data_IF_618517300317
#
_entry.id   IF_618517300317
#
_cell.length_a   1.000
_cell.length_b   1.000
_cell.length_c   1.000
_cell.angle_alpha   90.00
_cell.angle_beta   90.00
_cell.angle_gamma   90.00
#
_symmetry.space_group_name_H-M   'P 1'
#
loop_
_entity.id
_entity.type
_entity.pdbx_description
1 polymer ?
#
# COMPACT_ATOMS: atom_id res chain seq x y z
N UNK A 1 -15.74 -0.26 -8.52
CA UNK A 1 -15.02 0.19 -7.05
C UNK A 1 -13.83 1.33 -7.57
N UNK A 2 -13.53 2.36 -6.83
CA UNK A 2 -12.14 2.92 -6.49
C UNK A 2 -11.35 2.69 -5.43
N UNK A 3 -10.09 2.19 -5.62
CA UNK A 3 -8.81 2.07 -4.76
C UNK A 3 -8.02 3.59 -4.73
N UNK A 4 -7.00 4.07 -4.14
CA UNK A 4 -6.44 4.78 -3.72
C UNK A 4 -4.91 4.62 -3.28
N UNK A 5 -3.75 4.26 -4.43
CA UNK A 5 -2.85 4.28 -3.98
C UNK A 5 -2.06 5.45 -3.44
N UNK A 6 -0.86 5.78 -2.74
CA UNK A 6 -0.61 6.90 -2.78
C UNK A 6 0.95 6.27 -1.63
N UNK A 7 1.74 6.76 -2.36
CA UNK A 7 3.20 6.86 -1.58
C UNK A 7 3.42 7.85 -1.34
N UNK A 8 3.04 8.27 0.02
CA UNK A 8 3.85 9.82 0.61
C UNK A 8 4.82 10.00 1.55
N UNK A 9 5.60 10.37 1.43
CA UNK A 9 7.12 10.45 2.08
C UNK A 9 6.54 11.12 3.09
N UNK A 10 6.32 10.83 4.20
CA UNK A 10 6.05 11.61 5.15
C UNK A 10 4.67 11.89 5.62
N UNK A 11 3.82 11.11 5.41
CA UNK A 11 2.30 12.02 6.03
C UNK A 11 2.31 12.36 6.93
N UNK A 12 3.58 12.82 8.20
CA UNK A 12 3.79 13.72 9.28
C UNK A 12 3.53 14.99 9.14
N UNK A 13 3.64 15.76 7.99
CA UNK A 13 2.94 17.16 7.40
C UNK A 13 1.60 17.21 7.11
N UNK A 14 1.43 18.68 8.09
CA UNK A 14 -0.01 18.68 8.25
C UNK A 14 -0.79 18.92 6.66
N UNK A 15 -0.03 19.29 5.80
CA UNK A 15 -0.56 19.56 4.61
C UNK A 15 -0.60 18.31 3.78
N UNK A 16 0.29 17.54 4.14
CA UNK A 16 0.07 16.16 2.86
C UNK A 16 -0.81 15.08 3.51
N UNK A 17 -1.63 14.91 4.80
CA UNK A 17 -3.32 14.80 5.46
C UNK A 17 -4.13 15.39 4.87
N UNK A 18 -4.07 16.83 4.75
CA UNK A 18 -5.08 17.77 4.22
C UNK A 18 -5.56 17.41 2.65
N UNK A 19 -4.14 17.20 1.85
CA UNK A 19 -4.13 17.11 0.56
C UNK A 19 -4.99 15.10 0.16
N UNK A 20 -4.41 14.17 0.99
CA UNK A 20 -5.15 13.04 1.59
C UNK A 20 -6.43 13.29 1.40
N UNK A 21 -7.04 13.89 2.46
CA UNK A 21 -8.45 13.90 2.78
C UNK A 21 -9.30 14.91 1.76
N UNK A 22 -8.56 15.17 0.55
CA UNK A 22 -9.02 16.44 -0.36
C UNK A 22 -9.48 15.28 -1.70
N UNK A 23 -8.42 14.76 -2.16
CA UNK A 23 -8.71 13.36 -2.09
C UNK A 23 -9.77 12.42 -2.01
N UNK A 24 -9.72 11.85 -1.23
CA UNK A 24 -10.71 10.74 -0.43
C UNK A 24 -11.94 11.08 -0.83
N UNK A 25 -12.17 13.12 -0.22
CA UNK A 25 -13.44 13.34 -0.39
C UNK A 25 -13.84 13.77 -1.71
N UNK A 26 -13.09 13.75 -2.96
CA UNK A 26 -13.04 13.67 -4.45
C UNK A 26 -13.55 13.12 -4.91
N UNK A 27 -12.77 11.89 -4.81
CA UNK A 27 -12.96 10.45 -5.74
C UNK A 27 -13.91 9.75 -4.17
N UNK A 28 -13.92 9.58 -3.59
CA UNK A 28 -14.71 8.51 -2.72
C UNK A 28 -14.18 6.92 -2.80
N UNK A 29 -13.07 6.85 -2.73
CA UNK A 29 -12.55 5.82 -2.66
C UNK A 29 -12.79 4.56 -1.75
N UNK A 30 -13.20 3.28 -1.91
CA UNK A 30 -13.36 2.71 -0.95
C UNK A 30 -12.33 2.03 -0.05
N UNK A 31 -11.23 1.58 -0.97
CA UNK A 31 -9.99 1.65 -0.79
C UNK A 31 -8.28 2.50 -0.78
N UNK A 32 -7.81 2.97 0.38
CA UNK A 32 -6.87 3.42 0.50
C UNK A 32 -5.71 2.82 1.08
N UNK A 33 -4.52 2.92 0.31
CA UNK A 33 -3.39 2.57 0.94
C UNK A 33 -2.34 3.26 0.56
N UNK A 34 -1.80 3.57 1.70
CA UNK A 34 -0.73 4.50 2.03
C UNK A 34 0.80 3.66 2.33
N UNK A 35 1.62 3.76 1.68
CA UNK A 35 3.24 3.35 1.79
C UNK A 35 4.09 4.43 2.39
N UNK A 36 5.14 4.39 3.19
CA UNK A 36 6.27 5.26 3.94
C UNK A 36 5.23 6.58 4.36
N UNK A 37 4.37 5.79 5.33
CA UNK A 37 3.58 6.74 6.44
C UNK A 37 4.95 7.46 6.83
N UNK A 38 5.84 6.83 8.01
CA UNK A 38 6.71 7.47 8.66
C UNK A 38 5.76 7.97 9.89
N UNK A 39 5.23 7.21 10.39
CA UNK A 39 4.07 7.36 11.67
C UNK A 39 4.11 5.69 12.55
N UNK A 40 4.19 6.08 13.67
CA UNK A 40 3.86 5.31 14.85
C UNK A 40 2.02 5.09 14.84
N UNK A 41 1.56 3.92 15.16
CA UNK A 41 -0.02 3.30 15.23
C UNK A 41 -0.75 4.57 15.57
N UNK A 42 -0.44 4.99 16.62
CA UNK A 42 -1.31 5.91 17.77
C UNK A 42 -1.42 7.02 16.75
N UNK A 43 -0.32 7.65 16.04
CA UNK A 43 -1.23 8.96 15.41
C UNK A 43 -1.34 8.58 13.91
N UNK A 44 -1.18 7.27 13.36
CA UNK A 44 -1.91 6.30 12.19
C UNK A 44 -3.17 6.64 12.54
N UNK A 45 -3.27 6.41 13.36
CA UNK A 45 -4.87 6.00 13.94
C UNK A 45 -5.65 7.28 13.81
N UNK A 46 -5.18 8.36 14.69
CA UNK A 46 -5.91 9.81 14.84
C UNK A 46 -5.74 10.29 12.95
N UNK A 47 -5.15 10.20 12.13
CA UNK A 47 -4.97 10.79 11.09
C UNK A 47 -6.46 10.14 9.98
N UNK A 48 -6.22 8.72 10.70
CA UNK A 48 -7.25 7.65 9.85
C UNK A 48 -9.03 8.56 10.11
N UNK A 49 -9.14 8.83 11.29
CA UNK A 49 -10.26 9.65 11.91
C UNK A 49 -10.19 10.60 10.75
N UNK A 50 -9.64 11.56 10.50
CA UNK A 50 -9.26 12.98 9.79
C UNK A 50 -9.78 12.75 8.27
N UNK A 51 -9.18 11.16 7.75
CA UNK A 51 -9.27 10.99 6.59
C UNK A 51 -10.75 10.76 6.10
N UNK A 52 -11.78 10.17 7.08
CA UNK A 52 -12.83 9.94 7.06
C UNK A 52 -13.01 8.13 6.45
N UNK A 53 -12.14 7.14 6.94
CA UNK A 53 -11.95 5.76 6.56
C UNK A 53 -11.98 5.35 8.15
N UNK A 54 -12.71 4.64 8.80
CA UNK A 54 -12.63 4.08 10.11
C UNK A 54 -12.24 2.91 10.18
N UNK A 55 -12.38 1.89 9.27
CA UNK A 55 -11.56 0.82 9.26
C UNK A 55 -9.90 0.99 8.52
N UNK A 56 -9.17 0.06 9.15
CA UNK A 56 -7.92 -0.12 8.44
C UNK A 56 -7.06 -1.11 8.94
N UNK A 57 -6.06 -1.53 8.80
CA UNK A 57 -4.74 -2.19 8.90
C UNK A 57 -3.59 -1.26 9.26
N UNK A 58 -3.10 -0.77 9.93
CA UNK A 58 -1.58 0.11 10.36
C UNK A 58 -0.93 -0.80 10.84
N UNK A 59 0.33 -0.82 9.86
CA UNK A 59 2.14 -1.49 10.11
C UNK A 59 2.38 -0.05 10.15
N UNK A 60 3.50 0.17 11.57
CA UNK A 60 3.87 1.34 11.94
C UNK A 60 5.20 1.18 11.36
N UNK A 61 6.13 2.31 10.95
CA UNK A 61 7.32 2.74 11.08
C UNK A 61 8.08 1.71 11.90
N UNK A 62 9.38 1.59 11.05
CA UNK A 62 10.70 1.36 12.43
C UNK A 62 11.53 2.31 12.27
N UNK A 63 11.73 3.24 13.40
CA UNK A 63 12.64 4.19 12.86
C UNK A 63 12.06 5.39 12.35
N UNK A 64 12.81 6.10 11.04
CA UNK A 64 12.25 6.99 10.03
C UNK A 64 11.86 6.55 9.07
N UNK A 65 11.38 5.32 8.91
CA UNK A 65 11.51 4.56 7.17
C UNK A 65 10.39 3.78 7.87
N UNK A 66 9.43 3.57 6.34
CA UNK A 66 8.57 2.60 6.31
C UNK A 66 6.92 3.05 6.45
N UNK A 67 6.42 2.27 7.18
CA UNK A 67 4.71 2.66 7.66
C UNK A 67 4.18 2.23 6.40
N UNK A 68 3.15 1.57 6.63
CA UNK A 68 1.84 0.87 5.69
C UNK A 68 0.84 0.95 6.60
N UNK A 69 -0.43 1.80 5.79
CA UNK A 69 -1.84 1.57 5.83
C UNK A 69 -2.68 1.57 4.92
N UNK A 70 -3.92 0.37 4.97
CA UNK A 70 -4.63 -0.25 4.39
C UNK A 70 -5.72 0.23 4.83
N UNK A 71 -6.50 1.37 4.62
CA UNK A 71 -7.71 1.97 5.20
C UNK A 71 -9.12 1.22 3.84
N UNK A 72 -10.01 1.22 4.53
CA UNK A 72 -11.44 0.89 3.55
C UNK A 72 -12.77 1.46 4.58
N UNK A 73 -13.43 1.71 3.62
CA UNK A 73 -15.33 2.05 3.83
C UNK A 73 -15.86 1.42 4.76
N UNK A 74 -16.38 1.21 5.28
CA UNK A 74 -17.72 0.03 6.04
C UNK A 74 -18.32 -0.16 5.06
N UNK A 75 -19.00 -0.05 3.94
CA UNK A 75 -19.30 -0.76 2.84
C UNK A 75 -18.38 -2.02 2.18
N UNK A 76 -17.79 -2.22 2.53
CA UNK A 76 -16.81 -3.07 1.71
C UNK A 76 -16.32 -4.31 2.59
N UNK A 77 -16.22 -5.51 2.31
CA UNK A 77 -15.62 -6.32 3.07
C UNK A 77 -14.25 -6.66 2.76
N UNK A 78 -12.98 -6.50 4.03
CA UNK A 78 -11.92 -6.74 3.78
C UNK A 78 -11.65 -8.11 4.47
N UNK A 79 -10.82 -9.05 4.00
CA UNK A 79 -10.68 -9.90 5.08
C UNK A 79 -8.67 -10.00 4.56
N UNK A 80 -8.33 -9.46 5.91
CA UNK A 80 -6.45 -9.80 5.72
C UNK A 80 -5.83 -11.03 5.74
N UNK A 81 -5.29 -10.91 4.78
CA UNK A 81 -4.71 -12.60 4.25
C UNK A 81 -3.03 -12.67 5.33
N UNK A 82 -2.44 -11.72 5.06
CA UNK A 82 -1.09 -11.55 5.49
C UNK A 82 -0.72 -10.22 5.22
N UNK A 83 0.28 -9.67 6.42
CA UNK A 83 0.60 -8.48 6.10
C UNK A 83 2.18 -8.63 7.02
N UNK A 84 3.36 -7.49 6.59
CA UNK A 84 4.78 -7.44 6.98
C UNK A 84 4.84 -6.09 6.91
N UNK A 85 6.30 -5.87 7.22
CA UNK A 85 6.78 -4.40 6.88
C UNK A 85 6.95 -3.55 5.67
N UNK A 86 6.34 -4.71 5.04
CA UNK A 86 6.92 -4.44 3.17
C UNK A 86 5.79 -4.81 2.16
N UNK A 87 4.14 -5.42 2.95
CA UNK A 87 3.46 -5.88 2.26
C UNK A 87 1.74 -5.80 2.87
N UNK A 88 1.02 -5.39 2.64
CA UNK A 88 -0.57 -5.55 2.82
C UNK A 88 -1.34 -6.37 2.03
N UNK A 89 -1.77 -7.68 2.18
CA UNK A 89 -2.42 -8.67 1.07
C UNK A 89 -4.01 -9.24 1.89
N UNK A 90 -4.84 -8.46 1.10
CA UNK A 90 -6.27 -9.07 1.77
C UNK A 90 -7.28 -9.18 0.50
N UNK A 91 -8.01 -10.03 1.00
CA UNK A 91 -8.90 -10.32 0.10
C UNK A 91 -10.58 -9.33 0.36
N UNK A 92 -11.30 -8.89 -0.99
CA UNK A 92 -12.56 -7.90 -1.38
C UNK A 92 -13.32 -8.58 -1.01
N UNK A 93 -14.61 -8.74 -0.78
CA UNK A 93 -16.24 -8.92 -1.24
C UNK A 93 -16.40 -7.68 -1.44
N UNK A 94 -17.04 -7.88 -2.69
CA UNK A 94 -17.89 -6.83 -3.23
C UNK A 94 -19.44 -6.85 -2.33
N UNK A 95 -20.39 -6.25 -2.16
CA UNK A 95 -21.58 -6.28 -1.11
C UNK A 95 -22.38 -6.80 -2.20
N UNK A 96 -22.22 -5.81 -2.73
CA UNK A 96 -23.50 -5.99 -4.25
C UNK A 96 -23.60 -7.14 -4.88
N UNK A 97 -22.32 -7.65 -5.57
CA UNK A 97 -22.15 -8.76 -6.32
C UNK A 97 -21.90 -10.41 -6.00
N UNK A 98 -21.28 -10.26 -4.69
CA UNK A 98 -20.55 -11.17 -3.90
C UNK A 98 -19.35 -11.46 -4.85
N UNK A 99 -18.70 -10.82 -5.46
CA UNK A 99 -17.47 -10.88 -6.01
C UNK A 99 -16.04 -10.75 -5.38
N UNK A 100 -15.19 -11.82 -5.58
CA UNK A 100 -14.24 -11.57 -4.18
C UNK A 100 -13.24 -11.70 -5.40
N UNK A 101 -11.89 -10.41 -5.21
CA UNK A 101 -10.66 -10.22 -5.60
C UNK A 101 -9.64 -10.45 -4.48
N UNK A 102 -8.68 -10.35 -5.03
CA UNK A 102 -7.26 -9.79 -4.10
C UNK A 102 -6.85 -8.74 -4.50
N UNK A 103 -6.16 -7.69 -3.40
CA UNK A 103 -5.56 -7.03 -3.24
C UNK A 103 -4.15 -6.99 -2.34
N UNK A 104 -3.39 -6.29 -3.41
CA UNK A 104 -2.13 -6.67 -2.04
C UNK A 104 -1.21 -5.27 -2.43
N UNK A 105 -1.38 -4.40 -1.22
CA UNK A 105 -0.07 -3.31 -1.39
C UNK A 105 1.46 -3.68 -0.96
N UNK A 106 2.18 -3.89 -1.84
CA UNK A 106 3.27 -4.01 -1.82
C UNK A 106 4.63 -2.68 -1.83
N UNK A 107 5.62 -2.66 -0.63
CA UNK A 107 6.35 -1.64 -0.54
C UNK A 107 8.23 -2.60 -0.59
N UNK A 108 8.63 -1.93 -1.39
CA UNK A 108 9.81 -2.30 -1.67
C UNK A 108 10.55 -1.73 -0.83
N UNK A 109 12.16 -2.31 0.24
CA UNK A 109 12.79 -1.48 0.17
C UNK A 109 13.40 -1.42 -0.61
N UNK A 110 14.16 -0.07 -0.44
CA UNK A 110 15.36 0.24 -1.41
C UNK A 110 16.48 -0.60 -1.54
N UNK A 111 16.83 -0.99 -0.49
CA UNK A 111 17.91 -1.73 0.16
C UNK A 111 18.58 -3.12 -1.16
N UNK A 112 19.35 -3.16 -1.98
CA UNK A 112 19.40 -3.91 -3.18
C UNK A 112 20.14 -5.35 -2.35
N UNK A 113 20.00 -5.70 -1.20
CA UNK A 113 20.23 -7.17 -1.02
C UNK A 113 18.97 -7.75 -0.70
N UNK A 114 17.88 -7.07 -0.80
CA UNK A 114 16.57 -7.60 -0.31
C UNK A 114 15.24 -7.90 -1.24
N UNK A 115 16.05 -7.14 -2.62
CA UNK A 115 15.40 -7.91 -4.09
C UNK A 115 14.62 -8.84 -4.30
N UNK A 116 15.67 -9.85 -3.87
CA UNK A 116 15.06 -11.51 -3.95
C UNK A 116 14.11 -11.88 -3.01
N UNK A 117 14.42 -11.51 -1.95
CA UNK A 117 13.45 -11.66 -0.76
C UNK A 117 11.77 -10.77 -1.09
N UNK A 118 11.87 -9.66 -1.85
CA UNK A 118 10.57 -9.19 -2.26
C UNK A 118 10.13 -10.04 -3.60
N UNK A 119 10.68 -10.44 -4.16
CA UNK A 119 10.12 -11.41 -5.31
C UNK A 119 9.92 -12.32 -5.29
N UNK A 120 10.23 -13.45 -4.58
CA UNK A 120 9.45 -14.36 -3.76
C UNK A 120 8.51 -14.60 -2.88
N UNK A 121 8.41 -13.55 -2.05
CA UNK A 121 7.20 -12.72 -1.35
C UNK A 121 6.26 -12.57 -2.33
N UNK A 122 6.18 -11.44 -3.45
CA UNK A 122 5.50 -11.89 -4.68
C UNK A 122 5.10 -13.47 -5.74
N UNK A 123 5.81 -13.94 -5.73
CA UNK A 123 6.01 -15.30 -5.99
C UNK A 123 4.69 -16.31 -4.89
N UNK A 124 5.31 -16.35 -4.22
CA UNK A 124 4.49 -16.97 -2.75
C UNK A 124 3.34 -16.85 -2.74
N UNK A 125 3.01 -15.25 -2.23
CA UNK A 125 1.43 -14.73 -2.59
C UNK A 125 1.00 -15.02 -4.25
N UNK A 126 1.79 -14.82 -4.88
CA UNK A 126 0.73 -15.71 -6.88
C UNK A 126 -0.02 -17.27 -5.99
N UNK A 127 1.01 -18.02 -5.64
CA UNK A 127 0.46 -19.18 -5.58
C UNK A 127 -0.84 -19.71 -4.68
N UNK A 128 -1.19 -18.45 -3.75
CA UNK A 128 -1.88 -18.67 -2.25
C UNK A 128 -3.35 -19.25 -2.61
N UNK A 129 -3.61 -18.33 -3.94
CA UNK A 129 -5.12 -17.83 -4.28
C UNK A 129 -5.39 -17.66 -5.69
N UNK A 130 -6.52 -18.52 -6.39
CA UNK A 130 -6.81 -18.45 -7.63
C UNK A 130 -8.13 -17.20 -7.79
N UNK A 131 -7.84 -16.01 -7.35
CA UNK A 131 -8.40 -15.07 -7.60
C UNK A 131 -8.13 -13.96 -8.12
N UNK A 132 -9.04 -13.35 -9.11
CA UNK A 132 -8.53 -11.96 -9.64
C UNK A 132 -7.71 -10.85 -8.71
N UNK A 133 -6.64 -10.91 -9.35
CA UNK A 133 -5.36 -10.42 -8.31
C UNK A 133 -4.96 -8.95 -8.52
N UNK A 134 -4.68 -7.88 -8.30
CA UNK A 134 -4.14 -6.72 -8.29
C UNK A 134 -3.18 -5.94 -7.09
N UNK A 135 -1.85 -6.40 -7.94
CA UNK A 135 -0.76 -5.25 -6.75
C UNK A 135 -0.41 -4.26 -7.21
N UNK A 136 0.12 -3.72 -6.65
CA UNK A 136 0.24 -2.44 -6.85
C UNK A 136 1.24 -1.63 -5.57
N UNK A 137 1.98 -0.47 -5.94
CA UNK A 137 2.97 -0.02 -4.78
C UNK A 137 3.95 0.51 -5.22
N UNK A 138 4.92 0.87 -4.45
CA UNK A 138 6.53 0.71 -4.59
C UNK A 138 7.12 -0.51 -4.69
N UNK A 139 7.23 -0.38 -6.06
CA UNK A 139 8.67 -2.12 -6.42
C UNK A 139 9.50 -1.42 -6.77
N UNK A 140 10.21 0.13 -6.58
CA UNK A 140 11.41 0.62 -6.59
C UNK A 140 12.14 -0.04 -8.00
N UNK A 141 11.63 -0.60 -8.52
CA UNK A 141 12.15 -1.12 -10.12
C UNK A 141 11.85 0.03 -11.38
N UNK A 142 13.09 -0.41 -12.51
CA UNK A 142 12.74 0.19 -13.50
C UNK A 142 12.22 -1.13 -14.49
N UNK A 143 11.49 -0.94 -15.28
CA UNK A 143 11.33 -1.84 -16.49
C UNK A 143 12.05 -1.87 -17.74
N UNK A 144 12.78 -0.43 -17.81
CA UNK A 144 13.43 -0.16 -18.90
C UNK A 144 14.79 1.00 -18.60
N UNK A 145 15.76 0.89 -19.14
CA UNK A 145 17.41 1.69 -18.33
C UNK A 145 16.49 3.37 -18.63
N UNK A 146 15.93 3.22 -20.08
CA UNK A 146 14.89 4.30 -20.40
C UNK A 146 14.52 4.85 -19.37
N UNK A 147 13.40 4.72 -18.23
CA UNK A 147 12.89 5.12 -16.95
C UNK A 147 14.02 5.65 -16.29
N UNK A 148 15.21 5.97 -16.46
CA UNK A 148 16.12 6.22 -15.72
C UNK A 148 16.60 7.48 -16.39
N UNK A 149 16.45 8.58 -15.23
CA UNK A 149 16.93 9.46 -15.31
C UNK A 149 18.25 9.86 -13.88
N UNK A 150 19.53 9.93 -14.74
CA UNK A 150 20.65 10.24 -14.21
C UNK A 150 20.84 9.03 -13.25
N UNK A 151 22.21 9.03 -12.32
CA UNK A 151 22.80 8.42 -11.56
C UNK A 151 23.84 7.03 -12.31
N UNK A 152 24.22 6.35 -11.05
CA UNK A 152 24.58 5.07 -11.32
C UNK A 152 24.10 3.73 -12.70
N UNK A 153 24.65 3.53 -14.04
CA UNK A 153 24.06 2.43 -14.81
C UNK A 153 23.81 1.31 -14.11
N UNK A 154 22.80 0.59 -13.57
CA UNK A 154 22.67 -0.62 -13.11
C UNK A 154 23.19 -1.53 -14.20
N UNK A 155 23.66 -2.44 -13.33
CA UNK A 155 23.80 -3.73 -13.82
C UNK A 155 23.01 -4.63 -14.58
N UNK A 156 23.26 -4.99 -15.63
CA UNK A 156 21.37 -5.96 -16.54
C UNK A 156 22.07 -7.61 -15.28
N UNK A 157 21.48 -8.03 -15.05
CA UNK A 157 21.60 -9.51 -14.73
C UNK A 157 20.09 -10.33 -14.89
#
# INVERSE_FOLDING_TARGET
>A
MIALGWNYLGLGKPRSVRELRKLVQRWKPKIVFLSETKMKKYRMEREKFKIGLLNGLIVPSVGKSGGLAMLWSRDIKVEIQAYSRNHIDAVLTDPDSNFKWRITDFYRNPETHCRKESWDLLRSLNQKYQLPWLCFGDFNEIVSMEEKFGGVQRSQR
#
